data_IF_001955501971
#
_entry.id   IF_001955501971
#
_cell.length_a   1.000
_cell.length_b   1.000
_cell.length_c   1.000
_cell.angle_alpha   90.00
_cell.angle_beta   90.00
_cell.angle_gamma   90.00
#
_symmetry.space_group_name_H-M   'P 1'
#
loop_
_entity.id
_entity.type
_entity.pdbx_description
1 polymer ?
#
# COMPACT_ATOMS: atom_id res chain seq x y z
N UNK A 1 4.64 -31.49 57.80
CA UNK A 1 3.70 -31.92 56.61
C UNK A 1 3.84 -32.07 55.42
N UNK A 2 3.72 -33.84 55.58
CA UNK A 2 4.63 -34.04 53.95
C UNK A 2 3.46 -34.42 53.67
N UNK A 3 3.83 -33.15 51.73
CA UNK A 3 2.89 -33.24 50.85
C UNK A 3 3.36 -33.91 49.41
N UNK A 4 3.92 -35.19 49.30
CA UNK A 4 4.55 -36.09 48.34
C UNK A 4 3.64 -35.52 47.09
N UNK A 5 4.26 -35.13 46.21
CA UNK A 5 3.69 -34.42 44.60
C UNK A 5 4.95 -36.31 43.78
N UNK A 6 3.92 -36.96 43.35
CA UNK A 6 4.67 -37.90 42.49
C UNK A 6 5.03 -37.67 41.05
N UNK A 7 5.99 -37.80 40.30
CA UNK A 7 6.70 -37.60 39.22
C UNK A 7 5.42 -38.04 37.96
N UNK A 8 5.27 -37.43 36.75
CA UNK A 8 5.06 -37.72 35.70
C UNK A 8 6.06 -37.10 34.78
N UNK A 9 7.67 -37.42 34.67
CA UNK A 9 8.84 -36.98 33.06
C UNK A 9 7.63 -37.20 31.92
N UNK A 10 7.20 -36.59 31.11
CA UNK A 10 6.55 -36.32 29.73
C UNK A 10 7.91 -35.77 28.69
N UNK A 11 8.31 -37.39 28.44
CA UNK A 11 10.06 -36.90 27.48
C UNK A 11 8.72 -36.71 25.76
N UNK A 12 8.67 -35.64 25.39
CA UNK A 12 8.30 -35.66 24.02
C UNK A 12 9.44 -35.43 23.09
N UNK A 13 10.80 -36.42 23.15
CA UNK A 13 11.51 -35.99 21.70
C UNK A 13 10.43 -36.31 20.48
N UNK A 14 10.49 -35.42 19.45
CA UNK A 14 10.15 -35.42 18.35
C UNK A 14 11.48 -34.10 17.46
N UNK A 15 12.43 -34.73 17.16
CA UNK A 15 13.41 -34.21 16.69
C UNK A 15 12.45 -34.22 14.60
N UNK A 16 11.71 -33.61 14.60
CA UNK A 16 11.48 -33.15 13.05
C UNK A 16 12.48 -32.38 12.02
N UNK A 17 13.15 -33.05 11.71
CA UNK A 17 14.15 -32.25 10.69
C UNK A 17 13.18 -32.10 9.43
N UNK A 18 12.95 -30.37 9.89
CA UNK A 18 12.12 -29.79 8.85
C UNK A 18 13.61 -29.77 7.31
N UNK A 19 13.18 -30.23 6.41
CA UNK A 19 14.28 -30.65 5.34
C UNK A 19 13.55 -29.37 4.62
N UNK A 20 14.08 -28.02 4.97
CA UNK A 20 14.02 -27.03 4.00
C UNK A 20 14.26 -26.96 2.77
N UNK A 21 13.18 -27.80 2.00
CA UNK A 21 13.38 -27.31 0.51
C UNK A 21 13.80 -26.17 -0.29
N UNK A 22 14.98 -26.03 -0.44
CA UNK A 22 15.96 -25.25 -1.18
C UNK A 22 15.38 -24.98 -2.75
N UNK A 23 13.82 -24.62 -2.56
CA UNK A 23 13.29 -24.19 -4.34
C UNK A 23 14.64 -23.19 -4.48
N UNK A 24 15.28 -23.73 -5.03
CA UNK A 24 16.51 -23.21 -6.34
C UNK A 24 15.32 -22.70 -7.08
N UNK A 25 15.07 -21.40 -6.80
CA UNK A 25 14.40 -20.43 -7.94
C UNK A 25 15.31 -20.73 -9.01
N UNK A 26 15.34 -21.29 -10.08
CA UNK A 26 15.88 -21.03 -11.24
C UNK A 26 16.36 -19.72 -11.52
N UNK A 27 17.31 -19.07 -11.72
CA UNK A 27 17.85 -17.72 -11.80
C UNK A 27 17.31 -17.63 -13.31
N UNK A 28 16.07 -17.33 -13.84
CA UNK A 28 15.64 -16.89 -14.85
C UNK A 28 16.73 -16.39 -16.07
N UNK A 29 17.00 -17.09 -17.15
CA UNK A 29 18.85 -17.31 -17.27
C UNK A 29 19.14 -15.61 -17.75
N UNK A 30 20.65 -15.72 -16.55
CA UNK A 30 21.30 -14.31 -17.06
C UNK A 30 21.66 -14.25 -18.64
N UNK A 31 21.79 -15.90 -19.49
CA UNK A 31 21.47 -16.16 -20.54
C UNK A 31 20.25 -15.85 -21.93
N UNK A 32 19.55 -15.01 -21.71
CA UNK A 32 18.01 -14.97 -22.02
C UNK A 32 17.49 -13.90 -22.13
N UNK A 33 18.36 -12.71 -21.99
CA UNK A 33 17.27 -11.19 -21.38
C UNK A 33 18.22 -10.80 -22.82
N UNK A 34 17.53 -10.53 -23.76
CA UNK A 34 18.13 -9.32 -24.90
C UNK A 34 17.61 -7.95 -25.23
N UNK A 35 17.53 -7.69 -23.26
CA UNK A 35 17.64 -5.95 -23.01
C UNK A 35 19.20 -5.53 -23.05
N UNK A 36 19.80 -4.86 -23.46
CA UNK A 36 20.94 -4.49 -23.31
C UNK A 36 21.26 -3.40 -22.86
N UNK A 37 19.96 -2.37 -22.90
CA UNK A 37 19.93 -1.11 -21.91
C UNK A 37 18.36 -0.85 -21.17
N UNK A 38 18.68 -0.31 -19.85
CA UNK A 38 17.42 -0.14 -19.04
C UNK A 38 17.76 1.29 -18.74
N UNK A 39 16.40 1.76 -19.34
CA UNK A 39 16.86 3.60 -19.23
C UNK A 39 15.64 3.99 -17.68
N UNK A 40 15.79 4.40 -16.69
CA UNK A 40 14.91 4.73 -15.89
C UNK A 40 14.99 5.81 -15.35
N UNK A 41 13.41 6.33 -15.78
CA UNK A 41 12.77 7.57 -16.16
C UNK A 41 12.28 7.48 -14.40
N UNK A 42 12.97 8.67 -13.03
CA UNK A 42 12.17 8.58 -11.81
C UNK A 42 11.47 9.83 -12.13
N UNK A 43 10.02 9.72 -11.58
CA UNK A 43 9.32 10.94 -11.37
C UNK A 43 8.81 10.95 -9.88
N UNK A 44 8.59 11.86 -9.95
CA UNK A 44 8.69 12.55 -8.65
C UNK A 44 6.80 12.67 -7.78
N UNK A 45 6.60 12.67 -6.48
CA UNK A 45 5.23 13.21 -6.01
C UNK A 45 3.85 13.01 -6.60
N UNK A 46 3.63 12.10 -7.63
CA UNK A 46 2.25 11.67 -7.92
C UNK A 46 2.02 10.21 -7.54
N UNK A 47 1.07 10.12 -6.75
CA UNK A 47 -0.02 8.63 -6.44
C UNK A 47 -0.42 7.74 -8.09
N UNK A 48 -0.34 6.45 -7.92
CA UNK A 48 -1.28 6.05 -9.18
C UNK A 48 -2.27 6.95 -9.43
N UNK A 49 -3.23 6.79 -8.42
CA UNK A 49 -4.90 7.06 -9.02
C UNK A 49 -4.78 8.65 -9.48
N UNK A 50 -3.80 9.55 -9.11
CA UNK A 50 -3.50 11.12 -9.76
C UNK A 50 -3.11 10.68 -11.25
N UNK A 51 -3.08 9.67 -12.10
CA UNK A 51 -2.37 9.14 -12.66
C UNK A 51 -3.25 8.68 -14.07
N UNK A 52 -3.83 7.45 -13.39
CA UNK A 52 -4.02 5.73 -13.61
C UNK A 52 -5.28 5.79 -13.46
N UNK A 53 -5.84 6.69 -12.13
CA UNK A 53 -7.42 6.21 -11.76
C UNK A 53 -8.17 5.60 -12.73
N UNK A 54 -8.49 6.64 -14.05
CA UNK A 54 -9.58 6.41 -14.95
C UNK A 54 -9.00 5.15 -15.84
N UNK A 55 -8.02 4.90 -16.31
CA UNK A 55 -7.82 3.68 -17.00
C UNK A 55 -8.63 2.99 -17.05
N UNK A 56 -8.73 2.23 -15.79
CA UNK A 56 -9.69 0.92 -15.58
C UNK A 56 -10.87 1.36 -16.59
N UNK A 57 -12.12 2.59 -16.78
CA UNK A 57 -13.15 3.10 -16.67
C UNK A 57 -12.53 3.42 -18.98
N UNK A 58 -11.19 3.31 -19.06
CA UNK A 58 -11.10 4.18 -20.45
C UNK A 58 -10.73 2.68 -21.03
N UNK A 59 -10.97 1.75 -20.64
CA UNK A 59 -10.39 0.49 -21.48
C UNK A 59 -9.58 -0.42 -21.15
N UNK A 60 -8.42 -0.31 -20.20
CA UNK A 60 -7.85 -0.96 -18.94
C UNK A 60 -8.33 -1.51 -17.84
N UNK A 61 -9.08 -2.62 -17.87
CA UNK A 61 -9.70 -2.95 -17.18
C UNK A 61 -8.82 -3.57 -16.27
N UNK A 62 -7.97 -4.15 -16.94
CA UNK A 62 -6.95 -4.63 -15.60
C UNK A 62 -6.16 -4.30 -14.67
N UNK A 63 -6.39 -2.20 -14.94
CA UNK A 63 -5.70 -1.37 -14.05
C UNK A 63 -6.78 -1.19 -12.84
N UNK A 64 -6.10 -0.92 -11.74
CA UNK A 64 -7.07 -0.92 -10.63
C UNK A 64 -8.06 0.16 -10.60
N UNK A 65 -8.99 0.28 -10.21
CA UNK A 65 -10.07 0.84 -10.42
C UNK A 65 -9.92 1.99 -9.22
N UNK A 66 -10.39 2.91 -8.90
CA UNK A 66 -10.75 4.15 -8.11
C UNK A 66 -12.14 3.51 -7.41
N UNK A 67 -12.04 3.01 -6.04
CA UNK A 67 -13.43 2.90 -5.33
C UNK A 67 -14.73 3.42 -5.47
N UNK A 68 -15.79 3.17 -5.75
CA UNK A 68 -16.72 3.81 -6.17
C UNK A 68 -17.61 4.88 -5.91
N UNK A 69 -17.41 4.74 -4.27
CA UNK A 69 -17.52 5.03 -3.15
C UNK A 69 -16.27 5.54 -2.22
N UNK A 70 -15.10 6.31 -3.01
CA UNK A 70 -13.82 6.79 -2.38
C UNK A 70 -14.51 8.73 -1.82
N UNK A 71 -14.31 8.55 -0.99
CA UNK A 71 -14.52 10.00 -0.93
C UNK A 71 -13.93 10.23 0.68
N UNK A 72 -13.46 11.87 0.88
CA UNK A 72 -12.65 12.12 2.19
C UNK A 72 -13.93 13.58 2.50
N UNK A 73 -13.85 13.32 4.32
CA UNK A 73 -14.13 14.30 4.55
C UNK A 73 -14.22 16.04 4.41
N UNK A 74 -15.06 17.12 4.36
CA UNK A 74 -14.41 18.42 4.13
C UNK A 74 -14.27 18.87 5.56
N UNK A 75 -12.70 19.08 5.29
CA UNK A 75 -12.09 19.51 6.72
C UNK A 75 -12.00 20.75 7.22
N UNK A 76 -12.69 21.61 6.56
CA UNK A 76 -12.69 22.87 6.92
C UNK A 76 -14.49 23.21 7.25
N UNK A 77 -14.96 22.73 6.77
CA UNK A 77 -16.90 22.43 6.93
C UNK A 77 -17.23 20.90 7.13
N UNK A 78 -17.26 20.35 8.24
CA UNK A 78 -18.26 19.28 8.17
C UNK A 78 -19.26 18.95 8.30
N UNK A 79 -19.95 20.03 7.63
CA UNK A 79 -21.89 20.06 7.30
C UNK A 79 -21.80 19.72 5.76
N UNK A 80 -20.14 20.02 5.12
CA UNK A 80 -20.12 20.05 3.93
C UNK A 80 -20.45 18.75 2.78
N UNK A 81 -20.67 18.07 2.11
CA UNK A 81 -20.54 17.16 1.29
C UNK A 81 -19.18 16.72 1.37
N UNK A 82 -18.97 15.31 1.52
CA UNK A 82 -17.69 14.51 1.31
C UNK A 82 -17.25 14.88 0.15
N UNK A 83 -15.52 15.37 0.10
CA UNK A 83 -14.56 15.44 -1.49
C UNK A 83 -14.59 14.39 -1.99
N UNK A 84 -14.94 14.04 -3.20
CA UNK A 84 -14.59 12.89 -4.27
C UNK A 84 -13.53 13.02 -5.46
N UNK A 85 -13.18 12.36 -5.96
CA UNK A 85 -11.95 11.94 -6.44
C UNK A 85 -12.34 13.42 -7.77
N UNK A 86 -12.12 14.23 -8.46
CA UNK A 86 -12.12 14.95 -9.70
C UNK A 86 -10.84 15.36 -10.66
N UNK A 87 -11.57 15.79 -11.67
CA UNK A 87 -10.71 16.10 -13.11
C UNK A 87 -10.39 17.33 -12.65
N UNK A 88 -8.70 17.57 -12.42
CA UNK A 88 -8.12 18.65 -11.93
C UNK A 88 -7.35 19.15 -13.63
N UNK A 89 -7.96 20.32 -13.79
CA UNK A 89 -7.81 21.03 -14.90
C UNK A 89 -6.62 21.72 -15.05
N UNK A 90 -5.82 22.01 -13.91
CA UNK A 90 -4.63 22.89 -13.68
C UNK A 90 -3.93 22.16 -14.24
N UNK A 91 -2.80 22.67 -15.19
CA UNK A 91 -1.09 21.72 -15.55
C UNK A 91 -0.48 21.54 -14.73
N UNK A 92 -0.25 22.78 -13.63
CA UNK A 92 0.51 22.99 -12.36
C UNK A 92 -0.14 22.75 -10.95
N UNK A 93 0.71 22.09 -10.43
CA UNK A 93 0.44 21.73 -9.63
C UNK A 93 0.85 23.27 -8.36
N UNK A 94 -0.22 24.05 -7.63
CA UNK A 94 0.13 24.45 -7.12
C UNK A 94 0.11 24.63 -5.61
N UNK A 95 0.18 23.39 -4.99
CA UNK A 95 0.67 23.04 -3.47
C UNK A 95 1.00 21.56 -3.25
N UNK A 96 2.08 21.43 -2.77
CA UNK A 96 3.05 20.54 -2.65
C UNK A 96 2.43 19.75 -0.99
N UNK A 97 1.86 18.49 -1.42
CA UNK A 97 0.82 17.71 -0.73
C UNK A 97 1.53 16.75 0.50
N UNK A 98 1.30 16.81 1.46
CA UNK A 98 1.85 15.70 2.79
C UNK A 98 2.42 14.64 2.27
N UNK A 99 3.49 14.13 1.92
CA UNK A 99 4.18 13.25 1.33
C UNK A 99 5.04 12.53 2.54
N UNK A 100 5.15 13.15 4.05
CA UNK A 100 6.01 13.09 4.87
C UNK A 100 5.60 11.06 5.55
N UNK A 101 6.10 10.41 6.06
CA UNK A 101 5.86 9.27 6.35
C UNK A 101 4.50 9.07 7.93
N UNK A 102 4.21 10.28 8.82
CA UNK A 102 3.23 10.45 9.55
C UNK A 102 2.19 10.51 8.89
N UNK A 103 2.60 11.92 7.91
CA UNK A 103 1.03 12.42 7.05
C UNK A 103 0.54 11.12 6.11
N UNK A 104 1.49 10.28 5.37
CA UNK A 104 1.10 9.19 4.60
C UNK A 104 0.07 7.81 5.53
N UNK A 105 0.06 7.85 6.99
CA UNK A 105 -0.16 7.39 7.27
C UNK A 105 -1.34 7.73 8.49
N UNK A 106 -1.26 9.27 8.37
CA UNK A 106 -2.76 10.01 8.50
C UNK A 106 -3.96 9.95 7.15
N UNK A 107 -3.53 9.85 6.26
CA UNK A 107 -4.00 9.77 5.08
C UNK A 107 -4.99 8.39 4.86
N UNK A 108 -3.79 7.93 5.00
CA UNK A 108 -4.30 5.73 5.40
C UNK A 108 -5.28 5.53 5.87
N UNK A 109 -5.21 6.33 7.16
CA UNK A 109 -6.37 6.37 8.28
C UNK A 109 -6.43 4.67 8.93
N UNK A 110 -5.75 4.17 9.13
CA UNK A 110 -5.52 2.80 9.75
C UNK A 110 -6.70 1.98 8.33
N UNK A 111 -6.22 2.19 7.40
CA UNK A 111 -7.11 1.28 6.08
C UNK A 111 -8.51 2.26 5.63
N UNK A 112 -8.52 2.26 6.30
CA UNK A 112 -9.94 3.24 6.29
C UNK A 112 -9.81 4.39 4.47
N UNK A 113 -8.62 4.80 4.37
CA UNK A 113 -8.37 5.55 3.26
C UNK A 113 -9.22 6.75 2.85
N UNK A 114 -9.43 7.19 4.18
CA UNK A 114 -10.46 8.93 4.01
C UNK A 114 -9.78 10.06 5.21
N UNK A 115 -8.42 9.90 5.01
CA UNK A 115 -7.85 10.79 5.90
C UNK A 115 -6.75 12.02 5.03
N UNK A 116 -7.39 11.69 3.59
CA UNK A 116 -6.19 12.86 2.74
C UNK A 116 -6.65 13.98 3.20
N UNK A 117 -7.81 14.01 2.69
CA UNK A 117 -8.38 16.47 2.82
C UNK A 117 -7.60 16.37 4.27
N UNK A 118 -8.22 15.66 5.45
CA UNK A 118 -7.77 16.22 6.84
C UNK A 118 -5.87 16.61 7.14
N UNK A 119 -5.33 15.51 6.36
CA UNK A 119 -3.77 15.45 6.32
C UNK A 119 -2.95 16.68 5.76
N UNK A 120 -4.32 17.28 4.60
CA UNK A 120 -3.32 18.18 3.44
C UNK A 120 -4.09 19.82 3.78
N UNK A 121 -4.76 19.86 4.93
CA UNK A 121 -4.99 21.34 5.17
C UNK A 121 -3.99 22.19 4.99
N UNK A 122 -4.03 23.34 4.57
CA UNK A 122 -2.93 24.51 4.75
C UNK A 122 -3.63 25.28 6.05
N UNK A 123 -2.59 25.26 7.69
CA UNK A 123 -3.13 25.89 8.12
C UNK A 123 -3.78 27.33 8.06
#
# INVERSE_FOLDING_TARGET
>A
MRILARLAAGVVAAAGLATGATGSAAAHGADRNPIDHVVILMQENRSFDSYFAQLHFEGQPRTAAEPRHASNPNPVDVAAPPIRAFHATDYCVSADLNHSWTGTHDEIDGGRMNGFTAANVDP
#
